data_IF_459925127212
#
_entry.id   IF_459925127212
#
_cell.length_a   1.000
_cell.length_b   1.000
_cell.length_c   1.000
_cell.angle_alpha   90.00
_cell.angle_beta   90.00
_cell.angle_gamma   90.00
#
_symmetry.space_group_name_H-M   'P 1'
#
loop_
_entity.id
_entity.type
_entity.pdbx_description
1 polymer ?
#
# COMPACT_ATOMS: atom_id res chain seq x y z
N UNK A 1 0.32 -18.61 -15.38
CA UNK A 1 0.78 -18.04 -15.65
C UNK A 1 1.09 -18.11 -15.32
N UNK A 2 1.66 -18.17 -15.42
CA UNK A 2 1.71 -17.45 -14.58
C UNK A 2 2.55 -17.15 -15.01
N UNK A 3 2.74 -17.71 -15.39
CA UNK A 3 3.77 -17.80 -15.82
C UNK A 3 4.09 -16.28 -15.44
N UNK A 4 3.37 -15.87 -15.96
CA UNK A 4 3.47 -14.39 -15.53
C UNK A 4 3.91 -14.24 -14.78
N UNK A 5 3.81 -14.80 -13.24
CA UNK A 5 4.36 -14.66 -12.50
C UNK A 5 6.16 -14.34 -12.68
N UNK A 6 6.51 -15.04 -12.81
CA UNK A 6 7.48 -15.29 -12.82
C UNK A 6 8.14 -14.39 -13.16
N UNK A 7 9.04 -13.71 -13.49
CA UNK A 7 9.33 -13.54 -14.02
C UNK A 7 10.04 -12.36 -13.90
N UNK A 8 10.29 -12.40 -14.05
CA UNK A 8 10.01 -11.44 -13.82
C UNK A 8 9.66 -10.20 -13.26
N UNK A 9 9.62 -10.21 -13.25
CA UNK A 9 8.86 -10.35 -13.27
C UNK A 9 8.33 -8.95 -13.22
N UNK A 10 9.47 -8.31 -13.93
CA UNK A 10 9.59 -7.55 -13.60
C UNK A 10 7.85 -7.19 -13.67
N UNK A 11 7.40 -6.18 -14.51
CA UNK A 11 5.71 -6.36 -14.54
C UNK A 11 4.85 -7.09 -13.82
N UNK A 12 5.78 -7.19 -12.46
CA UNK A 12 5.38 -8.16 -11.34
C UNK A 12 4.31 -7.55 -10.41
N UNK A 13 3.61 -8.25 -10.00
CA UNK A 13 2.88 -8.16 -8.94
C UNK A 13 3.21 -7.67 -7.64
N UNK A 14 2.71 -6.29 -7.35
CA UNK A 14 3.37 -6.31 -5.87
C UNK A 14 2.33 -6.74 -5.06
N UNK A 15 3.06 -6.49 -3.55
CA UNK A 15 2.30 -7.23 -2.63
C UNK A 15 1.18 -6.59 -2.17
N UNK A 16 0.61 -5.10 -2.23
CA UNK A 16 -0.42 -4.36 -2.00
C UNK A 16 -1.13 -4.94 -2.87
N UNK A 17 -0.89 -5.46 -4.93
CA UNK A 17 -1.94 -6.04 -5.13
C UNK A 17 -2.72 -7.26 -4.81
N UNK A 18 -1.86 -8.15 -4.68
CA UNK A 18 -2.60 -9.03 -3.83
C UNK A 18 -3.01 -9.21 -2.38
N UNK A 19 -2.70 -8.26 -1.67
CA UNK A 19 -3.03 -8.19 -0.17
C UNK A 19 -4.56 -7.96 -0.96
N UNK A 20 -4.62 -6.22 -2.12
CA UNK A 20 -6.15 -6.04 -2.33
C UNK A 20 -7.30 -7.01 -2.89
N UNK A 21 -6.53 -8.17 -3.73
CA UNK A 21 -6.77 -9.14 -4.25
C UNK A 21 -7.41 -10.36 -3.30
N UNK A 22 -6.76 -10.40 -2.34
CA UNK A 22 -7.29 -11.61 -1.32
C UNK A 22 -8.11 -10.81 -0.10
N UNK A 23 -8.15 -9.91 0.40
CA UNK A 23 -8.64 -9.42 1.16
C UNK A 23 -10.28 -8.50 0.64
N UNK A 24 -10.85 -8.77 1.60
CA UNK A 24 -12.08 -7.78 1.63
C UNK A 24 -11.98 -6.48 1.71
N UNK A 25 -12.23 -5.53 1.42
CA UNK A 25 -12.61 -4.49 0.92
C UNK A 25 -12.19 -3.43 2.64
N UNK A 26 -13.40 -4.18 3.50
CA UNK A 26 -13.11 -3.27 4.37
C UNK A 26 -11.56 -3.62 5.27
N UNK A 27 -11.17 -4.68 5.23
CA UNK A 27 -9.89 -5.28 5.68
C UNK A 27 -8.76 -4.83 4.92
N UNK A 28 -8.91 -4.43 3.86
CA UNK A 28 -7.78 -3.61 3.30
C UNK A 28 -8.17 -2.34 3.35
N UNK A 29 -8.69 -1.66 3.61
CA UNK A 29 -9.06 -0.52 3.78
C UNK A 29 -8.48 -0.13 5.75
N UNK A 30 -8.77 -1.43 6.21
CA UNK A 30 -8.62 -1.09 7.77
C UNK A 30 -6.11 -1.28 8.01
N UNK A 31 -6.08 -2.51 6.83
CA UNK A 31 -4.61 -2.54 6.81
C UNK A 31 -3.84 -1.15 5.92
N UNK A 32 -4.47 -0.82 5.09
CA UNK A 32 -3.91 0.77 5.01
C UNK A 32 -3.96 2.02 6.00
N UNK A 33 -5.35 2.16 6.56
CA UNK A 33 -5.70 2.93 7.94
C UNK A 33 -4.26 2.83 9.05
N UNK A 34 -4.07 1.22 9.01
CA UNK A 34 -3.60 0.90 10.43
C UNK A 34 -1.79 1.25 10.30
N UNK A 35 -1.21 1.33 8.68
CA UNK A 35 -0.36 1.90 8.14
C UNK A 35 -0.11 3.65 8.10
N UNK A 36 -0.94 4.25 8.28
CA UNK A 36 -0.81 5.72 7.88
C UNK A 36 -0.88 5.83 9.49
N UNK A 37 -1.41 5.33 10.64
CA UNK A 37 -1.58 5.42 12.10
C UNK A 37 0.14 5.04 12.10
N UNK A 38 0.48 3.97 11.97
CA UNK A 38 1.85 3.39 12.41
C UNK A 38 2.45 4.40 12.25
N UNK A 39 3.42 5.16 10.75
CA UNK A 39 4.15 5.89 10.25
C UNK A 39 3.72 7.03 10.74
N UNK A 40 2.83 7.95 11.02
CA UNK A 40 2.11 9.14 11.94
C UNK A 40 3.10 9.18 13.42
N UNK A 41 2.17 7.86 13.88
CA UNK A 41 3.07 7.56 15.13
C UNK A 41 4.72 7.92 15.26
N UNK A 42 5.26 7.35 14.05
CA UNK A 42 6.50 7.03 14.77
C UNK A 42 7.71 8.11 13.75
N UNK A 43 7.10 9.25 13.15
CA UNK A 43 7.35 10.42 12.13
C UNK A 43 8.59 10.85 13.32
N UNK A 44 9.66 11.02 12.89
CA UNK A 44 10.62 11.53 13.13
C UNK A 44 11.56 10.81 14.33
N UNK A 45 11.46 9.61 14.56
CA UNK A 45 11.90 8.42 15.52
C UNK A 45 12.87 7.70 15.35
N UNK A 46 12.02 7.25 13.73
CA UNK A 46 12.90 6.14 13.15
C UNK A 46 13.89 6.47 11.96
N UNK A 47 13.36 6.78 10.77
CA UNK A 47 13.75 7.55 9.34
C UNK A 47 14.19 8.28 9.49
N UNK A 48 14.31 8.70 8.43
CA UNK A 48 14.14 10.62 7.90
C UNK A 48 13.03 10.94 7.65
N UNK A 49 12.49 12.15 8.28
CA UNK A 49 11.23 12.44 7.80
C UNK A 49 10.92 12.58 6.80
N UNK A 50 11.27 12.91 5.62
CA UNK A 50 10.64 12.98 4.41
C UNK A 50 10.71 11.30 4.27
N UNK A 51 11.41 10.14 4.03
CA UNK A 51 11.53 9.18 4.14
C UNK A 51 9.63 8.51 4.88
N UNK A 52 9.45 9.13 5.89
CA UNK A 52 8.19 8.74 6.68
C UNK A 52 7.20 8.92 5.90
N UNK A 53 7.49 10.93 5.84
CA UNK A 53 6.01 11.49 4.87
C UNK A 53 5.78 10.18 3.88
N UNK A 54 6.91 10.19 2.97
CA UNK A 54 6.75 9.88 1.35
C UNK A 54 5.82 8.36 1.65
N UNK A 55 6.06 7.50 2.66
CA UNK A 55 5.01 6.28 3.41
C UNK A 55 3.66 6.80 3.63
N UNK A 56 3.52 7.37 4.45
CA UNK A 56 2.36 8.52 5.32
C UNK A 56 1.17 8.40 3.63
N UNK A 57 1.96 9.07 2.96
CA UNK A 57 1.28 9.81 1.55
C UNK A 57 0.78 8.60 0.53
N UNK A 58 1.98 7.63 0.11
CA UNK A 58 1.48 6.54 -0.36
C UNK A 58 0.46 5.78 -0.04
N UNK A 59 0.33 5.48 1.37
CA UNK A 59 -0.70 4.70 2.14
C UNK A 59 -1.98 5.82 1.99
N UNK A 60 -2.11 6.82 2.59
CA UNK A 60 -3.22 7.69 2.16
C UNK A 60 -3.61 7.72 0.70
N UNK A 61 -2.96 7.69 -0.30
CA UNK A 61 -3.32 7.18 -1.65
C UNK A 61 -4.03 6.63 -2.03
N UNK A 62 -3.42 5.30 -1.65
CA UNK A 62 -3.92 3.85 -1.86
C UNK A 62 -5.31 3.62 -0.86
N UNK A 63 -5.37 4.19 0.26
CA UNK A 63 -6.51 3.83 0.85
C UNK A 63 -8.10 5.37 0.07
N UNK A 64 -7.45 6.64 -0.13
CA UNK A 64 -8.42 7.11 -0.79
C UNK A 64 -9.00 6.99 -2.19
N UNK A 65 -7.79 5.68 -2.66
CA UNK A 65 -8.57 5.32 -4.52
C UNK A 65 -9.33 4.18 -3.91
N UNK A 66 -9.49 3.45 -2.98
CA UNK A 66 -9.93 2.46 -2.64
C UNK A 66 -10.75 2.54 -1.70
N UNK A 67 -11.48 3.41 -1.67
CA UNK A 67 -12.84 4.24 -0.61
C UNK A 67 -13.34 4.64 -2.29
N UNK A 68 -12.52 5.33 -3.29
CA UNK A 68 -13.45 5.56 -4.30
C UNK A 68 -13.79 4.75 -5.61
N UNK A 69 -13.08 3.58 -5.04
CA UNK A 69 -13.39 1.93 -5.78
C UNK A 69 -12.38 2.30 -7.02
N UNK A 70 -11.47 3.28 -6.94
CA UNK A 70 -10.42 3.26 -8.60
C UNK A 70 -9.08 2.15 -8.20
N UNK A 71 -8.42 2.02 -9.54
CA UNK A 71 -7.56 0.65 -9.19
C UNK A 71 -6.18 1.78 -8.43
N UNK A 72 -5.53 0.95 -7.90
CA UNK A 72 -4.16 1.56 -6.82
C UNK A 72 -2.89 2.17 -7.96
N UNK A 73 -2.42 3.35 -7.92
CA UNK A 73 -1.48 3.78 -8.37
C UNK A 73 -0.17 3.35 -8.04
N UNK A 74 0.81 2.61 -8.21
CA UNK A 74 1.55 1.80 -8.25
C UNK A 74 3.08 1.98 -8.85
#
# INVERSE_FOLDING_TARGET
MMAALDKHYQGEVQPIQLMQAQMSTEAFQGFLRGNIIKYVSRLGKKDAPTKETAKILQYAVWLHQSVKGEELTL
#
